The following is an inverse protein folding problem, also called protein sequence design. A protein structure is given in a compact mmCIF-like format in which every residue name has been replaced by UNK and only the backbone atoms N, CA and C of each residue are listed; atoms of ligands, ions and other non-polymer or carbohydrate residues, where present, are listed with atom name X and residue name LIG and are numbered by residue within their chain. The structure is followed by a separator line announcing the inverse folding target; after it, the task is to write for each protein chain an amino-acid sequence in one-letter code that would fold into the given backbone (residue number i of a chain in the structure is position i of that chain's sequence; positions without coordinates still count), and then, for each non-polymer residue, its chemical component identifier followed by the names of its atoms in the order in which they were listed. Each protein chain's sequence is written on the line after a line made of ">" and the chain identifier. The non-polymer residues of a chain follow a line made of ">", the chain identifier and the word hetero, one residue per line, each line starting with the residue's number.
data_IF_176337042830
#
_entry.id   IF_176337042830
#
_cell.length_a   1.000
_cell.length_b   1.000
_cell.length_c   1.000
_cell.angle_alpha   90.00
_cell.angle_beta   90.00
_cell.angle_gamma   90.00
#
_symmetry.space_group_name_H-M   'P 1'
#
loop_
_entity.id
_entity.type
_entity.pdbx_description
1 polymer ?
#
# COMPACT_ATOMS: atom_id res chain seq x y z
N UNK A 1 9.95 -2.30 8.95
CA UNK A 1 9.71 -0.94 9.79
C UNK A 1 8.89 -0.79 10.78
N UNK A 2 9.09 -0.43 11.98
CA UNK A 2 7.85 -0.07 12.45
C UNK A 2 7.87 1.66 13.26
N UNK A 3 6.08 1.95 12.65
CA UNK A 3 6.06 3.47 12.44
C UNK A 3 6.63 3.91 13.87
N UNK A 4 6.43 5.28 13.80
CA UNK A 4 6.96 6.10 15.25
C UNK A 4 5.86 6.61 15.99
N UNK A 5 4.88 6.39 15.59
CA UNK A 5 3.33 7.16 15.67
C UNK A 5 3.11 8.61 14.59
N UNK A 6 4.17 8.71 14.18
CA UNK A 6 3.81 10.19 13.83
C UNK A 6 3.06 10.27 12.22
N UNK A 7 2.27 10.73 12.09
CA UNK A 7 1.10 10.69 10.75
C UNK A 7 2.00 12.08 10.07
N UNK A 8 2.27 11.88 8.68
CA UNK A 8 2.99 12.72 7.82
C UNK A 8 1.83 13.32 7.41
N UNK A 9 1.62 14.51 6.62
CA UNK A 9 1.05 14.99 5.00
C UNK A 9 2.42 14.37 3.85
N UNK A 10 1.58 14.08 3.02
CA UNK A 10 1.70 13.15 1.92
C UNK A 10 2.17 14.89 0.96
N UNK A 11 1.72 15.61 0.98
CA UNK A 11 1.41 17.11 -0.08
C UNK A 11 3.10 17.81 -0.39
N UNK A 12 3.21 17.66 -1.60
CA UNK A 12 4.30 17.90 -2.38
C UNK A 12 5.17 17.24 -1.89
N UNK A 13 5.62 15.65 -1.47
CA UNK A 13 5.92 14.65 -1.01
C UNK A 13 6.23 13.70 -2.34
N UNK A 14 7.32 12.73 -2.24
CA UNK A 14 7.24 11.66 -3.12
C UNK A 14 6.02 10.66 -2.89
N UNK A 15 5.45 10.50 -1.90
CA UNK A 15 4.45 9.73 -1.34
C UNK A 15 3.00 10.30 -1.92
N UNK A 16 3.38 11.51 -2.66
CA UNK A 16 1.83 12.06 -3.10
C UNK A 16 1.26 11.44 -4.12
N UNK A 17 0.33 10.63 -4.23
CA UNK A 17 -0.32 9.70 -5.15
C UNK A 17 -2.09 10.17 -5.28
N UNK A 18 -2.42 11.63 -4.78
CA UNK A 18 -3.41 11.56 -5.08
C UNK A 18 -3.96 12.14 -6.41
N UNK A 19 -3.10 12.60 -7.01
CA UNK A 19 -2.70 12.57 -8.68
C UNK A 19 -2.45 11.65 -9.35
N UNK A 20 -2.86 11.34 -10.11
CA UNK A 20 -1.81 10.12 -11.09
C UNK A 20 -0.67 10.07 -11.64
N UNK A 21 0.35 9.39 -11.09
CA UNK A 21 1.90 9.29 -11.58
C UNK A 21 2.48 8.42 -11.43
N UNK A 22 3.12 8.22 -12.24
CA UNK A 22 3.98 6.70 -12.49
C UNK A 22 4.91 6.34 -10.91
N UNK A 23 5.20 5.39 -10.64
CA UNK A 23 5.21 4.74 -9.17
C UNK A 23 7.00 4.60 -9.46
N UNK A 24 7.69 4.63 -10.23
CA UNK A 24 9.30 4.70 -10.85
C UNK A 24 9.59 6.11 -10.84
N UNK A 25 8.88 7.20 -10.81
CA UNK A 25 8.94 8.74 -11.03
C UNK A 25 9.41 9.52 -10.35
N UNK A 26 9.49 8.66 -8.34
CA UNK A 26 9.58 9.37 -7.55
C UNK A 26 10.65 8.31 -6.64
N UNK A 27 10.64 7.24 -7.11
CA UNK A 27 10.75 5.77 -6.40
C UNK A 27 12.16 5.85 -5.61
N UNK A 28 13.48 6.82 -6.71
CA UNK A 28 14.31 6.91 -6.00
C UNK A 28 14.55 7.99 -5.14
N UNK A 29 14.24 9.07 -4.79
CA UNK A 29 14.10 10.26 -4.98
C UNK A 29 14.68 10.29 -3.01
N UNK A 30 15.51 11.70 -3.16
CA UNK A 30 16.39 11.77 -2.20
C UNK A 30 15.34 12.70 -0.82
N UNK A 31 14.99 11.30 -0.26
CA UNK A 31 14.00 11.04 0.85
C UNK A 31 14.34 10.17 2.08
N UNK A 32 14.53 10.53 3.00
CA UNK A 32 15.21 9.94 3.99
C UNK A 32 13.98 8.16 4.04
N UNK A 33 12.87 8.44 4.18
CA UNK A 33 12.15 6.86 4.25
C UNK A 33 12.13 6.25 2.75
N UNK A 34 12.34 7.15 1.59
CA UNK A 34 12.77 6.09 0.66
C UNK A 34 13.75 5.37 0.82
N UNK A 35 14.70 6.36 1.14
CA UNK A 35 16.30 5.60 1.45
C UNK A 35 16.00 4.39 2.63
N UNK A 36 15.19 4.50 3.42
CA UNK A 36 15.25 3.21 4.55
C UNK A 36 14.76 1.67 3.57
N UNK A 37 13.58 2.39 2.92
CA UNK A 37 12.59 1.54 2.41
C UNK A 37 13.33 0.73 0.85
N UNK A 38 13.83 1.57 1.00
CA UNK A 38 14.56 1.50 -0.84
C UNK A 38 13.92 1.42 -1.94
N UNK A 39 12.93 2.12 -1.91
CA UNK A 39 11.33 2.15 -2.68
C UNK A 39 10.39 2.81 -1.56
N UNK A 40 9.12 2.28 -2.12
CA UNK A 40 7.62 2.94 -1.60
C UNK A 40 7.93 0.99 -0.42
N UNK A 41 7.53 1.18 0.64
CA UNK A 41 7.17 0.34 1.62
C UNK A 41 6.35 0.92 2.80
N UNK A 42 5.15 1.77 2.34
CA UNK A 42 4.89 2.76 3.77
C UNK A 42 2.91 2.20 3.50
N UNK A 43 2.47 2.61 5.16
CA UNK A 43 1.27 2.72 5.36
C UNK A 43 0.60 4.19 5.35
N UNK A 44 -0.45 3.60 4.11
CA UNK A 44 -1.64 5.15 3.88
C UNK A 44 -2.21 5.10 4.84
N UNK A 45 -3.09 6.47 5.53
CA UNK A 45 -4.00 6.40 6.10
C UNK A 45 -5.33 6.92 5.80
N UNK A 46 -6.61 6.26 6.12
CA UNK A 46 -7.49 6.76 5.56
C UNK A 46 -8.29 6.82 7.07
N UNK A 47 -9.94 7.55 6.93
CA UNK A 47 -10.77 7.48 7.76
C UNK A 47 -11.15 6.34 8.64
N UNK A 48 -10.93 5.82 9.62
CA UNK A 48 -11.41 4.78 10.14
C UNK A 48 -13.38 5.06 10.48
N UNK A 49 -14.13 4.79 9.62
CA UNK A 49 -15.49 5.15 10.17
C UNK A 49 -15.99 3.86 9.45
N UNK A 50 -15.23 2.37 9.23
CA UNK A 50 -15.62 1.34 8.59
C UNK A 50 -16.90 1.28 7.12
N UNK A 51 -16.00 2.51 6.38
CA UNK A 51 -17.35 2.70 4.77
C UNK A 51 -16.66 1.78 4.07
N UNK A 52 -16.89 1.08 3.26
CA UNK A 52 -15.89 0.54 1.73
C UNK A 52 -15.81 2.04 1.00
N UNK A 53 -14.39 2.16 0.49
CA UNK A 53 -14.16 2.98 -0.07
C UNK A 53 -13.05 2.67 -1.55
N UNK A 54 -13.20 3.50 -2.60
CA UNK A 54 -12.02 3.26 -2.70
C UNK A 54 -10.87 4.07 -2.29
N UNK A 55 -9.74 2.72 -2.35
CA UNK A 55 -8.58 3.13 -1.35
C UNK A 55 -6.78 3.25 -2.43
N UNK A 56 -6.75 2.67 -3.54
CA UNK A 56 -5.91 2.69 -4.48
C UNK A 56 -6.79 2.44 -6.34
N UNK A 57 -5.76 2.91 -7.18
CA UNK A 57 -5.93 2.50 -8.79
C UNK A 57 -4.86 2.42 -8.86
N UNK A 58 -4.39 1.20 -9.51
CA UNK A 58 -3.43 0.77 -9.92
C UNK A 58 -3.59 0.37 -11.88
N UNK A 59 -2.38 1.02 -12.74
CA UNK A 59 -2.72 1.07 -14.24
C UNK A 59 -1.33 0.26 -15.06
N UNK A 60 -1.35 -0.57 -15.43
CA UNK A 60 0.01 -1.01 -16.15
C UNK A 60 -0.46 -0.47 -17.56
N UNK A 61 0.70 0.23 -17.90
CA UNK A 61 0.32 1.35 -19.40
C UNK A 61 0.74 0.18 -20.28
N UNK A 62 1.48 -0.59 -19.97
CA UNK A 62 2.05 -1.60 -21.49
C UNK A 62 1.51 -2.95 -21.62
N UNK A 63 0.45 -3.17 -20.42
CA UNK A 63 -0.85 -4.14 -20.33
C UNK A 63 -2.33 -4.09 -21.03
N UNK A 64 -2.22 -2.64 -20.53
CA UNK A 64 -3.63 -2.09 -20.34
C UNK A 64 -4.92 -2.36 -19.12
N UNK A 65 -3.93 -2.96 -18.52
CA UNK A 65 -4.89 -3.55 -16.52
C UNK A 65 -4.64 -2.78 -16.35
N UNK A 66 -5.65 -2.44 -15.52
CA UNK A 66 -6.05 -1.94 -14.14
C UNK A 66 -6.60 -1.99 -13.19
N UNK A 67 -6.66 -1.87 -12.17
CA UNK A 67 -7.28 -2.38 -11.08
C UNK A 67 -7.29 -1.58 -9.56
N UNK A 68 -8.70 -1.55 -9.80
CA UNK A 68 -9.33 -0.52 -8.51
C UNK A 68 -9.29 -0.99 -6.99
N UNK A 69 -8.73 -0.73 -5.95
CA UNK A 69 -9.01 -1.11 -4.53
C UNK A 69 -9.90 -0.45 -3.62
N UNK A 70 -10.94 -1.28 -2.69
CA UNK A 70 -11.94 -0.93 -2.31
C UNK A 70 -11.45 -1.76 -0.96
N UNK A 71 -11.81 -0.92 0.52
CA UNK A 71 -11.00 -1.09 1.61
C UNK A 71 -12.32 -0.15 2.42
N UNK A 72 -12.63 -1.28 3.72
CA UNK A 72 -13.46 -0.60 5.09
C UNK A 72 -12.54 -0.32 5.99
N UNK A 73 -11.43 -0.57 5.62
CA UNK A 73 -9.91 -0.59 6.57
C UNK A 73 -9.19 0.73 6.72
N UNK A 74 -8.88 1.05 7.64
CA UNK A 74 -8.33 2.76 7.83
C UNK A 74 -6.49 2.42 7.17
N UNK A 75 -6.33 1.48 6.94
CA UNK A 75 -4.59 1.43 6.24
C UNK A 75 -4.73 0.87 5.65
N UNK A 76 -3.51 1.00 4.16
CA UNK A 76 -3.15 0.82 2.96
C UNK A 76 -1.69 0.49 2.73
N UNK A 77 -0.35 -0.35 3.03
CA UNK A 77 0.58 -0.77 2.84
C UNK A 77 0.46 -0.71 1.34
N UNK A 78 1.52 0.17 0.95
CA UNK A 78 1.89 0.42 -0.67
C UNK A 78 3.29 -0.25 -0.26
N UNK A 79 3.81 -1.23 -0.99
CA UNK A 79 5.06 -1.67 -0.90
C UNK A 79 5.44 -2.37 -2.68
N UNK A 80 6.50 -1.92 -3.20
CA UNK A 80 7.10 -1.81 -4.40
C UNK A 80 8.34 -3.06 -4.74
N UNK A 81 8.33 -4.08 -3.99
CA UNK A 81 9.01 -5.40 -3.87
C UNK A 81 10.58 -4.80 -3.51
N UNK A 82 10.68 -4.31 -2.97
CA UNK A 82 12.23 -3.34 -2.60
C UNK A 82 13.16 -4.85 -2.35
N UNK A 83 12.64 -5.58 -1.74
CA UNK A 83 13.50 -6.43 -0.99
C UNK A 83 13.94 -8.19 -1.87
N UNK A 84 12.73 -7.92 -3.19
CA UNK A 84 12.91 -8.87 -4.34
C UNK A 84 13.91 -9.38 -4.76
N UNK A 85 15.07 -10.71 -4.77
CA UNK A 85 15.90 -10.18 -4.92
C UNK A 85 16.47 -12.18 -5.58
N UNK A 86 15.63 -12.02 -6.78
CA UNK A 86 15.87 -13.37 -8.03
C UNK A 86 15.34 -14.80 -7.18
N UNK A 87 14.30 -14.04 -6.77
CA UNK A 87 13.19 -15.58 -6.30
C UNK A 87 12.68 -15.95 -7.89
N UNK A 88 12.92 -17.43 -7.71
CA UNK A 88 11.53 -18.08 -9.06
C UNK A 88 10.60 -18.28 -8.81
N UNK A 89 9.68 -17.54 -9.53
CA UNK A 89 8.48 -17.67 -8.94
C UNK A 89 7.73 -18.43 -10.53
N UNK A 90 6.26 -18.19 -10.77
CA UNK A 90 5.58 -19.09 -11.63
C UNK A 90 6.32 -18.80 -13.19
N UNK A 91 6.41 -20.49 -13.46
CA UNK A 91 6.90 -20.07 -15.16
C UNK A 91 7.81 -20.49 -15.28
N UNK A 92 9.36 -19.92 -14.17
CA UNK A 92 10.07 -19.75 -14.22
C UNK A 92 10.76 -18.73 -13.91
N UNK A 93 9.71 -17.85 -13.90
CA UNK A 93 9.78 -16.39 -14.04
C UNK A 93 10.86 -15.64 -12.96
N UNK A 94 11.84 -15.23 -12.89
CA UNK A 94 12.60 -14.47 -12.05
C UNK A 94 12.25 -13.36 -11.16
N UNK A 95 11.63 -12.95 -10.39
CA UNK A 95 11.40 -11.79 -9.40
C UNK A 95 12.51 -11.13 -8.78
N UNK A 96 13.17 -9.94 -9.50
CA UNK A 96 14.08 -9.17 -9.76
C UNK A 96 13.24 -7.93 -8.59
N UNK A 97 14.09 -7.32 -7.70
CA UNK A 97 13.88 -5.54 -7.10
C UNK A 97 12.56 -4.84 -7.89
N UNK A 98 11.76 -4.32 -7.48
CA UNK A 98 10.80 -3.72 -8.30
C UNK A 98 9.87 -4.47 -9.08
N UNK A 99 10.11 -5.51 -9.45
CA UNK A 99 8.89 -6.63 -10.52
C UNK A 99 7.49 -6.71 -9.94
N UNK A 100 6.97 -6.27 -8.72
CA UNK A 100 5.46 -6.17 -8.57
C UNK A 100 4.92 -5.17 -6.98
N UNK A 101 4.15 -4.93 -6.78
CA UNK A 101 3.56 -4.31 -6.22
C UNK A 101 2.60 -5.22 -5.33
N UNK A 102 2.31 -4.37 -3.80
CA UNK A 102 1.96 -4.96 -3.10
C UNK A 102 0.43 -3.84 -2.57
N UNK A 103 -0.66 -4.02 -2.22
CA UNK A 103 -1.40 -2.86 -1.97
C UNK A 103 -2.47 -3.61 -0.56
N UNK A 104 -2.31 -3.68 0.69
CA UNK A 104 -2.19 -4.74 1.57
C UNK A 104 -3.50 -3.72 2.86
N UNK A 105 -4.65 -3.68 2.50
CA UNK A 105 -5.48 -3.19 3.67
C UNK A 105 -5.60 -3.55 4.81
N UNK A 106 -4.97 -2.91 5.69
CA UNK A 106 -5.00 -3.17 7.33
C UNK A 106 -5.13 -2.44 8.06
N UNK A 107 -4.96 -2.50 9.70
CA UNK A 107 -4.92 -1.32 10.36
C UNK A 107 -3.52 -0.64 10.99
N UNK A 108 -2.97 0.49 10.95
CA UNK A 108 -1.37 0.82 10.82
C UNK A 108 -0.63 -0.14 11.95
N UNK A 109 0.31 -0.23 11.17
CA UNK A 109 1.29 -1.25 11.41
C UNK A 109 1.90 -0.74 13.00
N UNK A 110 1.95 -2.03 13.97
CA UNK A 110 2.36 -1.33 15.29
C UNK A 110 1.16 -1.13 15.92
N UNK A 111 -0.18 -1.09 15.87
CA UNK A 111 -1.23 -0.74 16.15
C UNK A 111 -1.89 -0.93 17.75
N UNK A 112 -1.10 -2.02 18.06
CA UNK A 112 -1.41 -3.02 19.64
C UNK A 112 -0.85 -2.35 20.97
N UNK A 113 0.42 -1.31 19.89
CA UNK A 113 2.09 -0.70 20.92
C UNK A 113 1.59 0.97 20.74
N UNK A 114 0.32 1.16 20.06
CA UNK A 114 0.07 2.53 19.66
C UNK A 114 -0.84 3.17 20.12
N UNK A 115 -1.30 3.16 21.29
CA UNK A 115 -2.54 4.02 21.49
C UNK A 115 -3.21 4.71 20.83
N UNK A 116 -2.98 5.78 20.22
CA UNK A 116 -3.13 6.82 19.12
C UNK A 116 -4.12 6.57 18.47
N UNK A 117 -3.55 5.11 17.50
CA UNK A 117 -3.43 4.73 16.71
C UNK A 117 -4.71 3.43 16.76
N UNK A 118 -6.23 3.88 15.65
CA UNK A 118 -7.38 2.48 15.45
C UNK A 118 -6.65 1.20 15.83
N UNK A 119 -7.04 0.61 17.36
CA UNK A 119 -7.11 -0.60 17.48
C UNK A 119 -7.05 -1.53 16.81
N UNK A 120 -5.99 -2.66 16.49
CA UNK A 120 -6.79 -4.13 16.02
C UNK A 120 -6.53 -5.21 16.92
N UNK A 121 -6.81 -5.06 18.22
CA UNK A 121 -7.20 -5.87 19.32
C UNK A 121 -8.58 -6.43 19.11
N UNK A 122 -8.98 -7.48 18.92
CA UNK A 122 -9.92 -8.23 19.03
C UNK A 122 -10.61 -8.94 20.64
N UNK A 123 -11.12 -8.18 21.44
CA UNK A 123 -11.60 -9.02 21.98
C UNK A 123 -12.34 -10.31 22.15
N UNK A 124 -12.31 -11.49 23.08
CA UNK A 124 -12.62 -12.62 23.15
C UNK A 124 -14.62 -12.59 22.66
N UNK A 125 -14.91 -13.31 22.39
CA UNK A 125 -16.34 -13.41 21.68
C UNK A 125 -16.80 -12.05 20.39
N UNK A 126 -16.03 -11.70 20.40
CA UNK A 126 -16.07 -10.73 19.06
C UNK A 126 -15.88 -11.21 17.73
N UNK A 127 -16.52 -11.39 17.14
CA UNK A 127 -16.46 -11.08 15.09
C UNK A 127 -15.58 -10.17 14.76
N UNK A 128 -14.84 -10.23 13.91
CA UNK A 128 -13.87 -9.51 13.65
C UNK A 128 -14.60 -9.26 11.86
N UNK A 129 -14.98 -8.78 11.08
CA UNK A 129 -15.39 -8.51 9.74
C UNK A 129 -15.09 -7.19 8.97
N UNK A 130 -14.24 -7.59 7.58
CA UNK A 130 -13.58 -6.32 6.85
C UNK A 130 -14.07 -6.83 5.15
N UNK A 131 -14.01 -5.69 4.75
CA UNK A 131 -13.62 -6.36 2.88
C UNK A 131 -12.91 -5.27 2.46
N UNK A 132 -12.42 -6.22 1.29
CA UNK A 132 -11.43 -5.82 -0.11
C UNK A 132 -11.83 -6.25 -0.72
N UNK A 133 -11.86 -5.31 -1.75
CA UNK A 133 -12.10 -5.93 -3.56
C UNK A 133 -11.17 -5.50 -4.36
N UNK A 134 -10.47 -6.35 -4.91
CA UNK A 134 -9.47 -5.92 -5.98
C UNK A 134 -10.44 -6.18 -7.36
N UNK A 135 -11.18 -5.24 -7.94
CA UNK A 135 -11.74 -5.09 -9.35
C UNK A 135 -10.59 -4.65 -10.19
N UNK A 136 -10.28 -5.80 -11.27
CA UNK A 136 -9.93 -5.36 -11.83
C UNK A 136 -10.62 -5.28 -13.64
N UNK A 137 -10.33 -4.23 -14.91
CA UNK A 137 -10.45 -4.00 -15.53
C UNK A 137 -9.56 -3.62 -16.66
N UNK A 138 -10.28 -3.51 -18.04
CA UNK A 138 -8.71 -2.90 -19.23
C UNK A 138 -9.66 -2.00 -19.19
N UNK A 139 -8.35 -0.94 -20.06
CA UNK A 139 -8.77 0.27 -20.21
C UNK A 139 -8.09 0.91 -21.58
N UNK A 140 -8.22 0.53 -22.84
CA UNK A 140 -7.55 1.33 -24.17
C UNK A 140 -7.40 2.65 -23.80
N UNK A 141 -6.08 3.41 -23.69
CA UNK A 141 -5.30 4.58 -23.86
C UNK A 141 -5.14 5.12 -25.41
#
# INVERSE_FOLDING_TARGET
>A
MIPTGRIIDISDTPFDFRKRKQIGKDIDADNPQMKIAGGYDHNYIFQNDRKLRKVAKLYGADSGIGMDVYSDLCGLQFYTGNFLNGQIGKDGAVYKKRSGVCFETQFYPNSCNTSEFPSCILPAYKVFKSRTIYHFFTEYI
#
